data_IF_496468316463
#
_entry.id   IF_496468316463
#
_cell.length_a   1.000
_cell.length_b   1.000
_cell.length_c   1.000
_cell.angle_alpha   90.00
_cell.angle_beta   90.00
_cell.angle_gamma   90.00
#
_symmetry.space_group_name_H-M   'P 1'
#
loop_
_entity.id
_entity.type
_entity.pdbx_description
1 polymer ?
2 non-polymer ?
3 non-polymer ?
4 non-polymer ?
5 non-polymer ?
6 non-polymer ?
7 water ?
#
# COMPACT_ATOMS: atom_id res chain seq x y z
N UNK A 1 -23.44 -8.07 8.01
CA UNK A 1 -23.77 -8.39 6.65
C UNK A 1 -22.95 -7.57 5.65
N UNK A 2 -22.05 -8.28 5.00
CA UNK A 2 -21.13 -7.68 4.04
C UNK A 2 -21.28 -8.44 2.75
N UNK A 3 -21.63 -7.75 1.68
CA UNK A 3 -21.89 -8.33 0.39
C UNK A 3 -20.91 -7.77 -0.60
N UNK A 4 -20.12 -8.58 -1.28
CA UNK A 4 -19.13 -8.07 -2.25
C UNK A 4 -19.50 -8.48 -3.66
N UNK A 5 -19.39 -7.54 -4.59
CA UNK A 5 -19.51 -7.84 -5.97
C UNK A 5 -18.16 -7.90 -6.61
N UNK A 6 -17.94 -8.94 -7.45
CA UNK A 6 -16.63 -9.20 -8.07
C UNK A 6 -16.87 -9.50 -9.52
N UNK A 7 -15.80 -9.45 -10.31
CA UNK A 7 -15.87 -9.76 -11.71
C UNK A 7 -15.06 -8.81 -12.58
N UNK A 8 -14.82 -9.19 -13.83
CA UNK A 8 -14.04 -8.38 -14.74
C UNK A 8 -14.69 -7.05 -15.06
N UNK A 9 -13.94 -6.16 -15.67
CA UNK A 9 -14.51 -4.87 -16.09
C UNK A 9 -15.60 -5.11 -17.14
N UNK A 10 -16.77 -4.57 -16.91
CA UNK A 10 -17.90 -4.67 -17.84
C UNK A 10 -18.89 -5.76 -17.48
N UNK A 11 -18.61 -6.52 -16.39
CA UNK A 11 -19.56 -7.48 -15.83
C UNK A 11 -20.81 -6.83 -15.25
N UNK A 12 -20.79 -5.55 -14.98
CA UNK A 12 -21.93 -4.80 -14.46
C UNK A 12 -21.95 -4.65 -12.98
N UNK A 13 -20.82 -4.72 -12.31
CA UNK A 13 -20.75 -4.62 -10.87
C UNK A 13 -21.37 -3.35 -10.32
N UNK A 14 -20.97 -2.21 -10.92
CA UNK A 14 -21.39 -0.94 -10.35
C UNK A 14 -22.89 -0.77 -10.53
N UNK A 15 -23.40 -1.12 -11.67
CA UNK A 15 -24.85 -1.10 -11.94
C UNK A 15 -25.60 -1.98 -10.95
N UNK A 16 -25.18 -3.23 -10.79
CA UNK A 16 -25.88 -4.16 -9.91
C UNK A 16 -25.77 -3.80 -8.45
N UNK A 17 -24.58 -3.31 -8.01
CA UNK A 17 -24.41 -2.97 -6.58
C UNK A 17 -25.38 -1.82 -6.22
N UNK A 18 -25.56 -0.90 -7.16
CA UNK A 18 -26.45 0.26 -6.83
C UNK A 18 -27.89 -0.23 -6.88
N UNK A 19 -28.27 -1.15 -7.73
CA UNK A 19 -29.62 -1.74 -7.72
C UNK A 19 -29.86 -2.37 -6.35
N UNK A 20 -28.88 -3.11 -5.89
CA UNK A 20 -29.02 -3.80 -4.62
C UNK A 20 -29.16 -2.81 -3.47
N UNK A 21 -28.36 -1.72 -3.47
CA UNK A 21 -28.47 -0.66 -2.48
C UNK A 21 -29.93 -0.20 -2.49
N UNK A 22 -30.44 0.15 -3.64
CA UNK A 22 -31.83 0.67 -3.64
C UNK A 22 -32.87 -0.37 -3.13
N UNK A 23 -32.72 -1.59 -3.54
CA UNK A 23 -33.61 -2.69 -3.14
C UNK A 23 -33.55 -2.82 -1.64
N UNK A 24 -32.39 -2.92 -1.03
CA UNK A 24 -32.30 -3.16 0.42
C UNK A 24 -32.80 -1.99 1.19
N UNK A 25 -32.58 -0.77 0.68
CA UNK A 25 -33.18 0.43 1.33
C UNK A 25 -34.69 0.31 1.32
N UNK A 26 -35.28 -0.14 0.25
CA UNK A 26 -36.76 -0.18 0.21
C UNK A 26 -37.25 -1.23 1.19
N UNK A 27 -36.46 -2.21 1.52
CA UNK A 27 -36.85 -3.25 2.49
C UNK A 27 -36.60 -2.82 3.86
N UNK A 28 -36.11 -1.64 4.14
CA UNK A 28 -35.94 -1.13 5.49
C UNK A 28 -34.62 -1.43 6.15
N UNK A 29 -33.67 -1.94 5.39
CA UNK A 29 -32.29 -1.99 5.90
C UNK A 29 -31.63 -0.60 5.87
N UNK A 30 -30.67 -0.39 6.76
CA UNK A 30 -29.71 0.71 6.65
C UNK A 30 -28.57 0.11 5.83
N UNK A 31 -28.07 0.83 4.85
CA UNK A 31 -27.18 0.22 3.83
C UNK A 31 -26.14 1.20 3.47
N UNK A 32 -24.92 0.71 3.26
CA UNK A 32 -23.78 1.50 2.76
C UNK A 32 -23.34 0.87 1.45
N UNK A 33 -22.75 1.67 0.56
CA UNK A 33 -22.21 1.18 -0.71
C UNK A 33 -20.90 1.93 -0.94
N UNK A 34 -19.82 1.17 -1.11
CA UNK A 34 -18.50 1.68 -1.37
C UNK A 34 -17.84 0.98 -2.53
N UNK A 35 -17.01 1.71 -3.26
CA UNK A 35 -16.18 1.15 -4.31
C UNK A 35 -14.74 1.01 -3.92
N UNK A 36 -14.08 0.01 -4.49
CA UNK A 36 -12.67 -0.20 -4.30
C UNK A 36 -11.99 -0.18 -5.65
N UNK A 37 -10.87 0.49 -5.79
CA UNK A 37 -10.30 1.43 -4.83
C UNK A 37 -11.13 2.70 -4.73
N UNK A 38 -10.97 3.36 -3.63
CA UNK A 38 -11.81 4.53 -3.28
C UNK A 38 -12.67 4.27 -2.09
N UNK A 39 -13.72 5.12 -1.94
CA UNK A 39 -14.65 4.98 -0.87
C UNK A 39 -14.38 5.83 0.32
N UNK A 40 -13.15 6.38 0.41
CA UNK A 40 -12.75 7.35 1.43
C UNK A 40 -12.02 8.50 0.73
N UNK A 41 -11.86 9.62 1.41
CA UNK A 41 -11.06 10.72 0.73
C UNK A 41 -9.64 10.26 0.34
N UNK A 42 -8.97 9.61 1.28
CA UNK A 42 -7.62 9.11 1.00
C UNK A 42 -7.66 8.10 -0.12
N UNK A 43 -8.62 7.17 -0.01
CA UNK A 43 -8.78 6.15 -1.03
C UNK A 43 -8.99 6.66 -2.43
N UNK A 44 -9.81 7.74 -2.54
CA UNK A 44 -10.07 8.34 -3.83
C UNK A 44 -8.85 9.02 -4.46
N UNK A 45 -7.97 9.53 -3.61
CA UNK A 45 -6.68 10.02 -4.17
C UNK A 45 -5.83 8.84 -4.63
N UNK A 46 -5.82 7.74 -3.88
CA UNK A 46 -5.11 6.55 -4.36
C UNK A 46 -5.66 5.98 -5.59
N UNK A 47 -6.99 5.99 -5.72
CA UNK A 47 -7.66 5.54 -6.94
C UNK A 47 -7.17 6.33 -8.20
N UNK A 48 -7.11 7.64 -8.03
CA UNK A 48 -6.59 8.51 -9.13
C UNK A 48 -5.18 8.16 -9.58
N UNK A 49 -4.33 7.88 -8.59
CA UNK A 49 -2.95 7.48 -8.84
C UNK A 49 -2.96 6.19 -9.61
N UNK A 50 -3.72 5.20 -9.13
CA UNK A 50 -3.82 3.87 -9.73
C UNK A 50 -4.31 3.87 -11.20
N UNK A 51 -5.24 4.75 -11.49
CA UNK A 51 -5.81 4.80 -12.87
C UNK A 51 -4.95 5.61 -13.80
N UNK A 52 -4.34 6.68 -13.31
CA UNK A 52 -3.65 7.69 -14.16
C UNK A 52 -2.17 7.48 -14.38
N UNK A 53 -1.50 6.90 -13.41
CA UNK A 53 -0.07 6.70 -13.48
C UNK A 53 0.27 5.31 -14.01
N UNK A 54 1.43 5.26 -14.69
CA UNK A 54 2.12 4.02 -15.04
C UNK A 54 2.85 3.69 -13.72
N UNK A 55 2.42 2.55 -13.18
CA UNK A 55 2.98 2.00 -11.95
C UNK A 55 3.47 0.63 -12.24
N UNK A 56 4.57 0.26 -11.58
CA UNK A 56 4.97 -1.11 -11.51
C UNK A 56 3.94 -1.91 -10.70
N UNK A 57 3.89 -3.18 -10.90
CA UNK A 57 2.86 -4.02 -10.28
C UNK A 57 2.93 -4.06 -8.75
N UNK A 58 4.15 -3.90 -8.21
CA UNK A 58 4.31 -4.01 -6.75
C UNK A 58 3.71 -2.76 -6.09
N UNK A 59 4.06 -1.57 -6.60
CA UNK A 59 3.52 -0.35 -6.10
C UNK A 59 2.00 -0.37 -6.23
N UNK A 60 1.52 -0.88 -7.35
CA UNK A 60 0.07 -0.94 -7.57
C UNK A 60 -0.63 -1.78 -6.49
N UNK A 61 -0.09 -2.98 -6.21
CA UNK A 61 -0.64 -3.88 -5.17
C UNK A 61 -0.71 -3.13 -3.84
N UNK A 62 0.41 -2.50 -3.48
CA UNK A 62 0.42 -1.83 -2.19
C UNK A 62 -0.57 -0.66 -2.08
N UNK A 63 -0.80 0.01 -3.18
CA UNK A 63 -1.80 1.11 -3.17
C UNK A 63 -3.25 0.59 -3.13
N UNK A 64 -3.51 -0.51 -3.85
CA UNK A 64 -4.82 -1.14 -3.71
C UNK A 64 -5.08 -1.53 -2.26
N UNK A 65 -4.06 -2.13 -1.61
CA UNK A 65 -4.21 -2.55 -0.23
C UNK A 65 -4.36 -1.36 0.72
N UNK A 66 -3.58 -0.28 0.50
CA UNK A 66 -3.75 0.90 1.32
C UNK A 66 -5.14 1.50 1.21
N UNK A 67 -5.70 1.58 0.03
CA UNK A 67 -7.10 2.07 -0.14
C UNK A 67 -8.03 1.17 0.70
N UNK A 68 -7.86 -0.15 0.59
CA UNK A 68 -8.71 -1.08 1.34
C UNK A 68 -8.61 -0.93 2.84
N UNK A 69 -7.35 -0.78 3.33
CA UNK A 69 -7.11 -0.58 4.75
C UNK A 69 -7.86 0.64 5.24
N UNK A 70 -7.78 1.73 4.49
CA UNK A 70 -8.44 3.00 4.89
C UNK A 70 -9.95 2.82 4.96
N UNK A 71 -10.49 2.14 3.93
CA UNK A 71 -11.93 1.93 3.85
C UNK A 71 -12.42 1.04 5.00
N UNK A 72 -11.68 -0.03 5.27
CA UNK A 72 -12.01 -0.97 6.36
C UNK A 72 -12.09 -0.21 7.70
N UNK A 73 -11.00 0.52 8.02
CA UNK A 73 -10.93 1.15 9.35
C UNK A 73 -11.89 2.34 9.42
N UNK A 74 -12.02 3.12 8.37
CA UNK A 74 -12.84 4.37 8.44
C UNK A 74 -14.29 4.15 8.28
N UNK A 75 -14.69 3.18 7.47
CA UNK A 75 -16.07 3.03 6.99
C UNK A 75 -16.64 1.65 7.32
N UNK A 76 -15.98 0.57 6.87
CA UNK A 76 -16.65 -0.72 6.92
C UNK A 76 -16.85 -1.26 8.30
N UNK A 77 -15.83 -1.24 9.15
CA UNK A 77 -16.00 -1.77 10.48
C UNK A 77 -16.98 -0.92 11.28
N UNK A 78 -16.88 0.42 11.26
CA UNK A 78 -17.92 1.23 11.98
C UNK A 78 -19.32 0.96 11.46
N UNK A 79 -19.48 0.75 10.16
CA UNK A 79 -20.81 0.49 9.61
C UNK A 79 -21.33 -0.88 10.08
N UNK A 80 -20.49 -1.89 10.11
CA UNK A 80 -20.93 -3.22 10.54
C UNK A 80 -21.36 -3.18 12.02
N UNK A 81 -20.68 -2.35 12.75
CA UNK A 81 -21.07 -2.20 14.15
C UNK A 81 -22.44 -1.63 14.35
N UNK A 82 -22.93 -0.80 13.45
CA UNK A 82 -24.21 -0.10 13.43
C UNK A 82 -25.32 -0.94 12.72
N UNK A 83 -25.05 -2.21 12.36
CA UNK A 83 -25.95 -3.07 11.61
C UNK A 83 -26.38 -2.50 10.29
N UNK A 84 -25.46 -1.80 9.60
CA UNK A 84 -25.67 -1.39 8.24
C UNK A 84 -25.27 -2.59 7.41
N UNK A 85 -26.04 -2.91 6.42
CA UNK A 85 -25.61 -3.83 5.37
C UNK A 85 -24.61 -3.09 4.54
N UNK A 86 -23.41 -3.67 4.34
CA UNK A 86 -22.36 -3.01 3.57
C UNK A 86 -22.17 -3.73 2.27
N UNK A 87 -22.37 -2.98 1.16
CA UNK A 87 -22.20 -3.51 -0.18
C UNK A 87 -20.87 -2.94 -0.75
N UNK A 88 -20.01 -3.82 -1.24
CA UNK A 88 -18.74 -3.42 -1.82
C UNK A 88 -18.74 -3.71 -3.29
N UNK A 89 -18.35 -2.72 -4.06
CA UNK A 89 -18.16 -2.84 -5.54
C UNK A 89 -16.67 -3.06 -5.70
N UNK A 90 -16.33 -4.34 -5.77
CA UNK A 90 -15.01 -4.97 -5.66
C UNK A 90 -14.51 -5.09 -4.24
N UNK A 91 -13.76 -6.15 -3.96
CA UNK A 91 -13.11 -6.31 -2.63
C UNK A 91 -11.89 -7.22 -2.86
N UNK A 92 -11.60 -8.15 -1.93
CA UNK A 92 -10.33 -8.88 -1.93
C UNK A 92 -10.07 -9.83 -3.07
N UNK A 93 -11.16 -10.39 -3.63
CA UNK A 93 -10.94 -11.30 -4.75
C UNK A 93 -10.44 -10.59 -5.98
N UNK A 94 -10.82 -9.31 -6.14
CA UNK A 94 -10.31 -8.50 -7.27
C UNK A 94 -8.81 -8.42 -7.18
N UNK A 95 -8.26 -8.20 -6.00
CA UNK A 95 -6.84 -8.06 -5.94
C UNK A 95 -6.10 -9.38 -6.26
N UNK A 96 -6.69 -10.48 -5.82
CA UNK A 96 -6.07 -11.78 -6.20
C UNK A 96 -6.14 -12.00 -7.74
N UNK A 97 -7.30 -11.77 -8.28
CA UNK A 97 -7.51 -12.08 -9.73
C UNK A 97 -6.67 -11.13 -10.59
N UNK A 98 -6.62 -9.82 -10.25
CA UNK A 98 -5.92 -8.83 -11.07
C UNK A 98 -4.42 -8.89 -10.82
N UNK A 99 -4.00 -8.67 -9.57
CA UNK A 99 -2.59 -8.60 -9.30
C UNK A 99 -1.93 -9.98 -9.25
N UNK A 100 -2.68 -11.01 -8.93
CA UNK A 100 -2.16 -12.38 -8.85
C UNK A 100 -2.27 -13.08 -10.19
N UNK A 101 -3.46 -13.45 -10.61
CA UNK A 101 -3.63 -14.14 -11.87
C UNK A 101 -3.28 -13.25 -13.05
N UNK A 102 -3.63 -11.99 -13.03
CA UNK A 102 -3.32 -11.13 -14.15
C UNK A 102 -1.89 -10.70 -14.23
N UNK A 103 -1.34 -10.13 -13.19
CA UNK A 103 0.04 -9.53 -13.18
C UNK A 103 1.08 -10.51 -12.71
N UNK A 104 0.73 -11.64 -12.15
CA UNK A 104 1.68 -12.71 -11.78
C UNK A 104 2.28 -12.56 -10.43
N UNK A 105 1.79 -11.68 -9.56
CA UNK A 105 2.33 -11.67 -8.21
C UNK A 105 1.87 -12.85 -7.41
N UNK A 106 2.57 -13.13 -6.29
CA UNK A 106 2.32 -14.34 -5.56
C UNK A 106 1.00 -14.29 -4.82
N UNK A 107 0.11 -15.25 -5.06
CA UNK A 107 -1.23 -15.25 -4.51
C UNK A 107 -1.25 -15.34 -2.98
N UNK A 108 -0.38 -16.19 -2.42
CA UNK A 108 -0.33 -16.29 -0.99
C UNK A 108 0.05 -14.93 -0.33
N UNK A 109 0.97 -14.22 -0.93
CA UNK A 109 1.35 -12.91 -0.44
C UNK A 109 0.21 -11.95 -0.52
N UNK A 110 -0.47 -11.99 -1.67
CA UNK A 110 -1.66 -11.13 -1.81
C UNK A 110 -2.69 -11.42 -0.76
N UNK A 111 -2.96 -12.70 -0.52
CA UNK A 111 -3.90 -13.06 0.51
C UNK A 111 -3.48 -12.57 1.93
N UNK A 112 -2.17 -12.66 2.20
CA UNK A 112 -1.58 -12.19 3.45
C UNK A 112 -1.81 -10.68 3.61
N UNK A 113 -1.61 -9.92 2.51
CA UNK A 113 -1.82 -8.50 2.59
C UNK A 113 -3.29 -8.16 2.69
N UNK A 114 -4.17 -8.93 2.00
CA UNK A 114 -5.58 -8.75 2.11
C UNK A 114 -6.02 -8.88 3.57
N UNK A 115 -5.54 -9.94 4.24
CA UNK A 115 -5.86 -10.15 5.66
C UNK A 115 -5.40 -9.01 6.53
N UNK A 116 -4.22 -8.50 6.22
CA UNK A 116 -3.71 -7.35 6.97
C UNK A 116 -4.60 -6.14 6.82
N UNK A 117 -4.95 -5.82 5.58
CA UNK A 117 -5.77 -4.63 5.31
C UNK A 117 -7.20 -4.76 5.84
N UNK A 118 -7.78 -5.97 5.84
CA UNK A 118 -9.13 -6.13 6.22
C UNK A 118 -9.29 -6.46 7.72
N UNK A 119 -8.18 -6.66 8.41
CA UNK A 119 -8.28 -7.17 9.81
C UNK A 119 -9.07 -8.44 9.87
N UNK A 120 -9.09 -9.19 8.77
CA UNK A 120 -9.81 -10.49 8.70
C UNK A 120 -11.31 -10.33 8.44
N UNK A 121 -11.79 -9.14 8.13
CA UNK A 121 -13.20 -8.97 7.75
C UNK A 121 -13.43 -9.65 6.41
N UNK A 122 -14.45 -10.54 6.35
CA UNK A 122 -14.76 -11.30 5.15
C UNK A 122 -16.23 -11.15 4.79
N UNK A 123 -16.57 -11.20 3.48
CA UNK A 123 -17.97 -11.08 3.10
C UNK A 123 -18.77 -12.26 3.59
N UNK A 124 -20.03 -11.99 3.84
CA UNK A 124 -20.99 -13.06 3.99
C UNK A 124 -21.26 -13.77 2.67
N UNK A 125 -21.21 -13.01 1.57
CA UNK A 125 -21.42 -13.61 0.24
C UNK A 125 -20.67 -12.70 -0.70
N UNK A 126 -20.09 -13.32 -1.72
CA UNK A 126 -19.49 -12.65 -2.88
C UNK A 126 -20.23 -13.09 -4.13
N UNK A 127 -20.73 -12.14 -4.85
CA UNK A 127 -21.42 -12.35 -6.13
C UNK A 127 -20.36 -12.19 -7.17
N UNK A 128 -19.95 -13.27 -7.88
CA UNK A 128 -19.03 -13.17 -8.99
C UNK A 128 -19.84 -13.04 -10.22
N UNK A 129 -19.82 -11.88 -10.85
CA UNK A 129 -20.51 -11.59 -12.13
C UNK A 129 -19.60 -12.07 -13.23
N UNK A 130 -19.90 -13.24 -13.76
CA UNK A 130 -19.10 -13.86 -14.80
C UNK A 130 -19.63 -13.54 -16.13
N UNK A 131 -18.77 -13.31 -17.12
CA UNK A 131 -19.18 -12.90 -18.45
C UNK A 131 -17.97 -13.10 -19.38
N UNK A 132 -18.20 -13.43 -20.64
CA UNK A 132 -17.06 -13.49 -21.54
C UNK A 132 -16.43 -12.12 -21.75
N UNK A 133 -15.08 -12.15 -21.87
CA UNK A 133 -14.33 -10.93 -22.03
C UNK A 133 -14.82 -10.08 -23.21
N UNK A 134 -15.14 -10.73 -24.35
CA UNK A 134 -15.42 -9.90 -25.47
C UNK A 134 -16.76 -9.15 -25.23
N UNK A 135 -17.70 -9.80 -24.56
CA UNK A 135 -18.95 -9.15 -24.19
C UNK A 135 -18.80 -8.00 -23.26
N UNK A 136 -18.00 -8.26 -22.22
CA UNK A 136 -17.70 -7.22 -21.24
C UNK A 136 -17.07 -6.01 -21.86
N UNK A 137 -16.05 -6.20 -22.71
CA UNK A 137 -15.30 -5.07 -23.22
C UNK A 137 -16.21 -4.23 -24.15
N UNK A 138 -17.10 -4.90 -24.82
CA UNK A 138 -17.99 -4.16 -25.78
C UNK A 138 -18.92 -3.22 -25.04
N UNK A 139 -19.18 -3.48 -23.76
CA UNK A 139 -20.06 -2.60 -22.98
C UNK A 139 -19.41 -1.31 -22.58
N UNK A 140 -18.05 -1.28 -22.57
CA UNK A 140 -17.25 -0.19 -22.07
C UNK A 140 -17.00 0.89 -23.17
N UNK A 141 -17.11 2.15 -22.83
CA UNK A 141 -16.92 3.20 -23.86
C UNK A 141 -15.48 3.63 -24.06
N UNK A 142 -14.70 3.66 -22.97
CA UNK A 142 -13.30 4.08 -22.88
C UNK A 142 -12.59 2.92 -22.12
N UNK A 143 -11.32 2.66 -22.43
CA UNK A 143 -10.55 1.58 -21.74
C UNK A 143 -9.51 2.18 -20.89
N UNK A 144 -9.48 1.74 -19.61
CA UNK A 144 -8.35 1.97 -18.77
C UNK A 144 -7.27 0.91 -18.97
N UNK A 145 -6.13 1.03 -18.27
CA UNK A 145 -4.99 0.18 -18.53
C UNK A 145 -5.19 -1.33 -18.26
N UNK A 146 -6.27 -1.63 -17.49
CA UNK A 146 -6.56 -3.00 -17.21
C UNK A 146 -7.52 -3.61 -18.20
N UNK A 147 -8.15 -2.79 -19.04
CA UNK A 147 -9.27 -3.18 -19.85
C UNK A 147 -8.85 -3.54 -21.26
N UNK A 148 -8.06 -4.62 -21.29
CA UNK A 148 -7.22 -5.17 -22.35
C UNK A 148 -7.70 -6.68 -22.48
N UNK A 149 -7.94 -7.24 -23.67
CA UNK A 149 -8.36 -8.63 -23.74
C UNK A 149 -7.38 -9.65 -23.16
N UNK A 150 -6.11 -9.49 -23.51
CA UNK A 150 -5.12 -10.42 -23.01
C UNK A 150 -5.11 -10.54 -21.49
N UNK A 151 -5.12 -9.37 -20.87
CA UNK A 151 -5.08 -9.32 -19.43
C UNK A 151 -6.38 -9.91 -18.83
N UNK A 152 -7.53 -9.43 -19.34
CA UNK A 152 -8.80 -9.84 -18.73
C UNK A 152 -9.13 -11.29 -18.95
N UNK A 153 -8.61 -11.96 -19.99
CA UNK A 153 -8.86 -13.35 -20.07
C UNK A 153 -8.20 -14.11 -18.94
N UNK A 154 -7.00 -13.67 -18.53
CA UNK A 154 -6.37 -14.28 -17.37
C UNK A 154 -7.18 -14.06 -16.09
N UNK A 155 -7.66 -12.84 -15.97
CA UNK A 155 -8.39 -12.42 -14.78
C UNK A 155 -9.71 -13.18 -14.67
N UNK A 156 -10.44 -13.34 -15.77
CA UNK A 156 -11.71 -14.03 -15.73
C UNK A 156 -11.50 -15.46 -15.22
N UNK A 157 -10.46 -16.11 -15.77
CA UNK A 157 -10.13 -17.44 -15.33
C UNK A 157 -9.77 -17.51 -13.87
N UNK A 158 -9.02 -16.51 -13.40
CA UNK A 158 -8.64 -16.47 -11.98
C UNK A 158 -9.88 -16.31 -11.10
N UNK A 159 -10.80 -15.41 -11.45
CA UNK A 159 -12.04 -15.36 -10.67
C UNK A 159 -12.78 -16.70 -10.59
N UNK A 160 -12.90 -17.38 -11.69
CA UNK A 160 -13.62 -18.64 -11.69
C UNK A 160 -12.90 -19.69 -10.87
N UNK A 161 -11.58 -19.71 -10.85
CA UNK A 161 -10.88 -20.63 -9.95
C UNK A 161 -11.07 -20.25 -8.49
N UNK A 162 -11.02 -18.97 -8.14
CA UNK A 162 -11.30 -18.50 -6.82
C UNK A 162 -12.67 -18.86 -6.36
N UNK A 163 -13.64 -18.83 -7.23
CA UNK A 163 -15.01 -19.15 -6.81
C UNK A 163 -15.11 -20.58 -6.33
N UNK A 164 -14.23 -21.41 -6.83
CA UNK A 164 -14.10 -22.84 -6.25
C UNK A 164 -13.31 -22.89 -4.94
N UNK A 165 -12.21 -22.19 -4.86
CA UNK A 165 -11.27 -22.30 -3.73
C UNK A 165 -11.68 -21.53 -2.50
N UNK A 166 -12.31 -20.36 -2.69
CA UNK A 166 -12.60 -19.45 -1.61
C UNK A 166 -13.94 -19.84 -1.08
N UNK A 167 -14.30 -19.25 0.06
CA UNK A 167 -15.61 -19.46 0.74
C UNK A 167 -16.68 -18.52 0.29
N UNK A 168 -17.94 -19.02 0.15
CA UNK A 168 -19.16 -18.18 -0.06
C UNK A 168 -19.17 -17.35 -1.35
N UNK A 169 -18.59 -17.84 -2.44
CA UNK A 169 -18.63 -17.13 -3.72
C UNK A 169 -19.68 -17.81 -4.57
N UNK A 170 -20.60 -17.06 -5.13
CA UNK A 170 -21.60 -17.58 -6.01
C UNK A 170 -21.44 -17.01 -7.40
N UNK A 171 -21.37 -17.82 -8.42
CA UNK A 171 -21.12 -17.38 -9.78
C UNK A 171 -22.47 -17.07 -10.41
N UNK A 172 -22.65 -15.83 -10.89
CA UNK A 172 -23.83 -15.34 -11.52
C UNK A 172 -23.47 -15.15 -13.00
N UNK A 173 -24.30 -15.64 -13.92
CA UNK A 173 -24.15 -15.34 -15.35
C UNK A 173 -24.59 -13.93 -15.62
N UNK A 174 -23.65 -13.04 -15.86
CA UNK A 174 -23.91 -11.64 -16.01
C UNK A 174 -24.10 -11.11 -17.44
N UNK A 175 -24.19 -12.06 -18.37
CA UNK A 175 -24.35 -11.69 -19.79
C UNK A 175 -25.77 -11.33 -20.15
N UNK A 176 -26.74 -11.63 -19.33
CA UNK A 176 -28.12 -11.27 -19.56
C UNK A 176 -28.47 -9.84 -19.38
N UNK A 177 -29.75 -9.57 -19.51
CA UNK A 177 -30.27 -8.24 -19.29
C UNK A 177 -30.18 -7.87 -17.79
N UNK A 178 -30.06 -6.61 -17.54
CA UNK A 178 -29.87 -6.03 -16.19
C UNK A 178 -30.85 -6.58 -15.14
N UNK A 179 -32.13 -6.66 -15.48
CA UNK A 179 -33.12 -7.09 -14.51
C UNK A 179 -33.09 -8.52 -14.25
N UNK A 180 -32.80 -9.30 -15.27
CA UNK A 180 -32.61 -10.67 -15.11
C UNK A 180 -31.43 -11.00 -14.18
N UNK A 181 -30.30 -10.32 -14.44
CA UNK A 181 -29.14 -10.58 -13.66
C UNK A 181 -29.44 -10.21 -12.18
N UNK A 182 -30.14 -9.12 -12.02
CA UNK A 182 -30.57 -8.71 -10.67
C UNK A 182 -31.42 -9.77 -9.96
N UNK A 183 -32.38 -10.33 -10.68
CA UNK A 183 -33.14 -11.45 -10.09
C UNK A 183 -32.31 -12.63 -9.64
N UNK A 184 -31.28 -12.98 -10.42
CA UNK A 184 -30.42 -14.10 -10.05
C UNK A 184 -29.61 -13.70 -8.81
N UNK A 185 -29.17 -12.42 -8.73
CA UNK A 185 -28.52 -11.89 -7.50
C UNK A 185 -29.37 -12.06 -6.29
N UNK A 186 -30.62 -11.67 -6.43
CA UNK A 186 -31.55 -11.76 -5.26
C UNK A 186 -31.72 -13.21 -4.86
N UNK A 187 -31.83 -14.11 -5.82
CA UNK A 187 -31.97 -15.52 -5.47
C UNK A 187 -30.79 -16.08 -4.70
N UNK A 188 -29.59 -15.69 -5.12
CA UNK A 188 -28.38 -16.04 -4.40
C UNK A 188 -28.32 -15.45 -3.00
N UNK A 189 -28.65 -14.18 -2.89
CA UNK A 189 -28.64 -13.49 -1.59
C UNK A 189 -29.58 -14.06 -0.58
N UNK A 190 -30.70 -14.61 -1.06
CA UNK A 190 -31.76 -15.11 -0.16
C UNK A 190 -31.20 -16.21 0.73
N UNK A 191 -30.06 -16.77 0.34
CA UNK A 191 -29.36 -17.75 1.20
C UNK A 191 -28.77 -17.28 2.45
N UNK A 192 -28.47 -15.99 2.48
CA UNK A 192 -27.76 -15.40 3.57
C UNK A 192 -28.47 -14.20 4.23
N UNK A 193 -29.50 -13.61 3.57
CA UNK A 193 -30.13 -12.42 4.06
C UNK A 193 -31.60 -12.48 3.70
N UNK A 194 -32.46 -11.85 4.51
CA UNK A 194 -33.84 -11.76 4.22
C UNK A 194 -34.05 -10.74 3.14
N UNK A 195 -34.60 -11.16 2.02
CA UNK A 195 -34.79 -10.26 0.92
C UNK A 195 -36.32 -10.08 0.80
N UNK B 1 26.78 0.97 -4.93
CA UNK B 1 27.08 1.71 -3.69
C UNK B 1 25.81 2.45 -3.28
N UNK B 2 25.23 1.85 -2.28
CA UNK B 2 23.98 2.35 -1.68
C UNK B 2 24.27 2.59 -0.22
N UNK B 3 24.10 3.89 0.16
CA UNK B 3 24.37 4.38 1.47
C UNK B 3 23.04 4.90 2.08
N UNK B 4 22.65 4.33 3.22
CA UNK B 4 21.40 4.76 3.87
C UNK B 4 21.71 5.49 5.16
N UNK B 5 21.00 6.62 5.36
CA UNK B 5 20.96 7.24 6.69
C UNK B 5 19.72 6.91 7.47
N UNK B 6 19.85 6.51 8.69
CA UNK B 6 18.71 6.19 9.55
C UNK B 6 18.84 6.91 10.88
N UNK B 7 17.75 6.95 11.64
CA UNK B 7 17.73 7.53 12.94
C UNK B 7 16.46 8.33 13.20
N UNK B 8 16.30 8.67 14.48
CA UNK B 8 15.11 9.39 14.87
C UNK B 8 15.11 10.84 14.34
N UNK B 9 13.96 11.46 14.38
CA UNK B 9 13.79 12.85 13.98
C UNK B 9 14.65 13.76 14.86
N UNK B 10 15.51 14.52 14.17
CA UNK B 10 16.40 15.46 14.78
C UNK B 10 17.78 14.92 14.94
N UNK B 11 18.08 13.66 14.50
CA UNK B 11 19.41 13.05 14.54
C UNK B 11 20.28 13.77 13.48
N UNK B 12 19.72 14.51 12.54
CA UNK B 12 20.47 15.25 11.52
C UNK B 12 20.72 14.54 10.21
N UNK B 13 19.80 13.62 9.89
CA UNK B 13 19.96 12.85 8.68
C UNK B 13 19.98 13.67 7.46
N UNK B 14 19.06 14.61 7.28
CA UNK B 14 18.93 15.38 6.08
C UNK B 14 20.16 16.25 5.92
N UNK B 15 20.56 16.87 7.02
CA UNK B 15 21.77 17.75 6.97
C UNK B 15 22.97 16.92 6.51
N UNK B 16 23.16 15.78 7.11
CA UNK B 16 24.36 14.88 6.91
C UNK B 16 24.28 14.27 5.51
N UNK B 17 23.09 13.88 5.03
CA UNK B 17 23.02 13.25 3.74
C UNK B 17 23.37 14.24 2.64
N UNK B 18 22.94 15.50 2.79
CA UNK B 18 23.21 16.55 1.75
C UNK B 18 24.69 16.90 1.76
N UNK B 19 25.28 16.94 2.90
CA UNK B 19 26.73 17.17 3.07
C UNK B 19 27.48 16.06 2.32
N UNK B 20 27.06 14.80 2.55
CA UNK B 20 27.81 13.66 1.96
C UNK B 20 27.64 13.73 0.47
N UNK B 21 26.47 13.99 -0.02
CA UNK B 21 26.08 14.18 -1.42
C UNK B 21 27.05 15.17 -2.12
N UNK B 22 27.14 16.35 -1.56
CA UNK B 22 27.95 17.34 -2.22
C UNK B 22 29.41 16.91 -2.10
N UNK B 23 29.85 16.33 -1.00
CA UNK B 23 31.23 15.88 -0.84
C UNK B 23 31.67 14.77 -1.83
N UNK B 24 30.80 13.74 -1.96
CA UNK B 24 31.04 12.81 -3.05
C UNK B 24 31.03 13.36 -4.43
N UNK B 25 30.15 14.26 -4.79
CA UNK B 25 30.15 14.89 -6.13
C UNK B 25 31.43 15.65 -6.41
N UNK B 26 31.87 16.39 -5.42
CA UNK B 26 33.23 16.99 -5.40
C UNK B 26 34.33 16.06 -5.77
N UNK B 27 34.44 14.90 -5.09
CA UNK B 27 35.38 13.80 -5.27
C UNK B 27 35.21 12.99 -6.60
N UNK B 28 34.29 13.40 -7.41
CA UNK B 28 34.18 12.84 -8.76
C UNK B 28 33.30 11.60 -8.91
N UNK B 29 32.60 11.26 -7.84
CA UNK B 29 31.49 10.32 -8.03
C UNK B 29 30.28 10.89 -8.71
N UNK B 30 29.48 10.05 -9.40
CA UNK B 30 28.17 10.39 -9.84
C UNK B 30 27.23 9.93 -8.71
N UNK B 31 26.41 10.88 -8.20
CA UNK B 31 25.68 10.62 -6.94
C UNK B 31 24.27 11.05 -7.08
N UNK B 32 23.36 10.30 -6.40
CA UNK B 32 21.98 10.63 -6.33
C UNK B 32 21.66 10.71 -4.87
N UNK B 33 20.63 11.53 -4.54
CA UNK B 33 20.17 11.66 -3.15
C UNK B 33 18.66 11.70 -3.17
N UNK B 34 18.03 10.71 -2.45
CA UNK B 34 16.59 10.65 -2.41
C UNK B 34 16.13 10.56 -0.96
N UNK B 35 14.92 11.09 -0.72
CA UNK B 35 14.25 10.99 0.59
C UNK B 35 13.14 9.99 0.58
N UNK B 36 12.94 9.39 1.75
CA UNK B 36 11.80 8.50 1.93
C UNK B 36 10.95 9.00 3.09
N UNK B 37 9.60 9.04 2.96
CA UNK B 37 8.86 8.83 1.77
C UNK B 37 9.06 10.01 0.79
N UNK B 38 8.80 9.77 -0.44
CA UNK B 38 9.06 10.76 -1.54
C UNK B 38 10.13 10.26 -2.49
N UNK B 39 10.71 11.20 -3.23
CA UNK B 39 11.73 10.92 -4.19
C UNK B 39 11.30 10.60 -5.56
N UNK B 40 9.98 10.43 -5.78
CA UNK B 40 9.34 10.29 -7.11
C UNK B 40 8.07 11.15 -7.12
N UNK B 41 7.52 11.42 -8.30
CA UNK B 41 6.25 12.16 -8.37
C UNK B 41 5.15 11.49 -7.52
N UNK B 42 5.02 10.18 -7.71
CA UNK B 42 3.98 9.44 -6.97
C UNK B 42 4.35 9.44 -5.49
N UNK B 43 5.61 9.14 -5.18
CA UNK B 43 6.04 9.11 -3.77
C UNK B 43 5.82 10.43 -2.98
N UNK B 44 5.99 11.55 -3.72
CA UNK B 44 5.79 12.85 -3.10
C UNK B 44 4.31 13.11 -2.84
N UNK B 45 3.44 12.60 -3.69
CA UNK B 45 1.97 12.65 -3.35
C UNK B 45 1.69 11.86 -2.07
N UNK B 46 2.34 10.66 -2.00
CA UNK B 46 2.11 9.80 -0.84
C UNK B 46 2.69 10.43 0.42
N UNK B 47 3.87 11.05 0.27
CA UNK B 47 4.47 11.77 1.41
C UNK B 47 3.52 12.82 2.01
N UNK B 48 2.91 13.56 1.11
CA UNK B 48 1.93 14.56 1.58
C UNK B 48 0.78 13.96 2.39
N UNK B 49 0.19 12.89 1.84
CA UNK B 49 -0.81 12.16 2.59
C UNK B 49 -0.31 11.71 3.96
N UNK B 50 0.89 11.12 4.03
CA UNK B 50 1.43 10.58 5.21
C UNK B 50 1.71 11.62 6.33
N UNK B 51 2.06 12.82 5.84
CA UNK B 51 2.40 13.90 6.73
C UNK B 51 1.22 14.72 7.17
N UNK B 52 0.17 14.73 6.37
CA UNK B 52 -0.98 15.64 6.63
C UNK B 52 -2.24 15.01 7.15
N UNK B 53 -2.41 13.70 6.93
CA UNK B 53 -3.70 13.06 7.15
C UNK B 53 -3.61 12.22 8.34
N UNK B 54 -4.76 12.06 9.02
CA UNK B 54 -4.86 11.18 10.15
C UNK B 54 -4.96 9.80 9.50
N UNK B 55 -3.95 8.96 9.72
CA UNK B 55 -4.05 7.60 9.18
C UNK B 55 -3.98 6.60 10.28
N UNK B 56 -4.70 5.49 10.06
CA UNK B 56 -4.45 4.35 10.88
C UNK B 56 -3.05 3.69 10.60
N UNK B 57 -2.47 2.88 11.48
CA UNK B 57 -1.11 2.45 11.34
C UNK B 57 -0.92 1.46 10.16
N UNK B 58 -1.98 0.72 9.85
CA UNK B 58 -1.84 -0.28 8.74
C UNK B 58 -1.83 0.45 7.40
N UNK B 59 -2.70 1.43 7.22
CA UNK B 59 -2.69 2.27 6.02
C UNK B 59 -1.32 2.95 5.85
N UNK B 60 -0.88 3.55 6.97
CA UNK B 60 0.38 4.26 6.91
C UNK B 60 1.54 3.33 6.44
N UNK B 61 1.62 2.15 7.06
CA UNK B 61 2.59 1.22 6.66
C UNK B 61 2.57 0.96 5.17
N UNK B 62 1.38 0.64 4.64
CA UNK B 62 1.27 0.34 3.24
C UNK B 62 1.64 1.47 2.35
N UNK B 63 1.39 2.72 2.75
CA UNK B 63 1.81 3.86 1.96
C UNK B 63 3.32 4.17 2.04
N UNK B 64 3.96 4.00 3.21
CA UNK B 64 5.44 4.06 3.25
C UNK B 64 6.03 3.03 2.29
N UNK B 65 5.48 1.80 2.26
CA UNK B 65 6.01 0.80 1.39
C UNK B 65 5.75 1.05 -0.06
N UNK B 66 4.57 1.62 -0.37
CA UNK B 66 4.27 2.00 -1.76
C UNK B 66 5.24 3.09 -2.26
N UNK B 67 5.54 4.05 -1.43
CA UNK B 67 6.51 5.08 -1.80
C UNK B 67 7.87 4.46 -2.14
N UNK B 68 8.27 3.52 -1.30
CA UNK B 68 9.54 2.86 -1.44
C UNK B 68 9.59 2.07 -2.72
N UNK B 69 8.55 1.29 -2.96
CA UNK B 69 8.48 0.48 -4.15
C UNK B 69 8.68 1.35 -5.39
N UNK B 70 8.01 2.49 -5.45
CA UNK B 70 8.11 3.35 -6.61
C UNK B 70 9.51 3.88 -6.75
N UNK B 71 10.10 4.24 -5.63
CA UNK B 71 11.45 4.81 -5.63
C UNK B 71 12.47 3.78 -6.05
N UNK B 72 12.33 2.55 -5.61
CA UNK B 72 13.20 1.47 -6.03
C UNK B 72 13.14 1.16 -7.54
N UNK B 73 11.93 1.09 -8.08
CA UNK B 73 11.76 0.77 -9.51
C UNK B 73 12.19 1.90 -10.37
N UNK B 74 11.76 3.09 -9.99
CA UNK B 74 11.90 4.20 -10.88
C UNK B 74 13.30 4.79 -10.84
N UNK B 75 13.93 4.86 -9.67
CA UNK B 75 15.18 5.61 -9.44
C UNK B 75 16.36 4.75 -8.99
N UNK B 76 16.21 3.97 -7.92
CA UNK B 76 17.31 3.35 -7.26
C UNK B 76 17.96 2.27 -8.12
N UNK B 77 17.15 1.37 -8.60
CA UNK B 77 17.72 0.26 -9.39
C UNK B 77 18.35 0.79 -10.67
N UNK B 78 17.68 1.71 -11.35
CA UNK B 78 18.38 2.28 -12.53
C UNK B 78 19.61 3.05 -12.22
N UNK B 79 19.65 3.83 -11.12
CA UNK B 79 20.87 4.49 -10.75
C UNK B 79 22.00 3.53 -10.45
N UNK B 80 21.73 2.47 -9.70
CA UNK B 80 22.82 1.52 -9.31
C UNK B 80 23.36 0.85 -10.55
N UNK B 81 22.48 0.63 -11.49
CA UNK B 81 22.89 0.02 -12.77
C UNK B 81 23.90 0.87 -13.52
N UNK B 82 23.76 2.19 -13.39
CA UNK B 82 24.63 3.18 -13.95
C UNK B 82 25.84 3.53 -13.06
N UNK B 83 26.15 2.77 -12.00
CA UNK B 83 27.23 3.12 -11.11
C UNK B 83 27.18 4.44 -10.43
N UNK B 84 25.96 4.90 -10.16
CA UNK B 84 25.75 6.09 -9.36
C UNK B 84 25.83 5.69 -7.93
N UNK B 85 26.49 6.47 -7.11
CA UNK B 85 26.43 6.26 -5.68
C UNK B 85 25.04 6.74 -5.28
N UNK B 86 24.22 5.91 -4.54
CA UNK B 86 22.89 6.39 -4.16
C UNK B 86 22.86 6.55 -2.67
N UNK B 87 22.46 7.77 -2.22
CA UNK B 87 22.31 8.09 -0.83
C UNK B 87 20.79 8.26 -0.56
N UNK B 88 20.38 7.55 0.50
CA UNK B 88 18.98 7.56 0.92
C UNK B 88 18.87 8.19 2.31
N UNK B 89 17.98 9.16 2.41
CA UNK B 89 17.66 9.83 3.65
C UNK B 89 16.38 9.07 4.15
N UNK B 90 16.69 8.06 5.00
CA UNK B 90 15.79 6.99 5.46
C UNK B 90 15.62 5.93 4.41
N UNK B 91 15.44 4.72 4.98
CA UNK B 91 15.17 3.54 4.17
C UNK B 91 14.43 2.51 5.03
N UNK B 92 14.71 1.22 4.82
CA UNK B 92 13.90 0.16 5.39
C UNK B 92 13.91 0.09 6.92
N UNK B 93 15.03 0.46 7.60
CA UNK B 93 15.04 0.38 9.06
C UNK B 93 14.10 1.36 9.68
N UNK B 94 13.87 2.52 9.02
CA UNK B 94 12.87 3.48 9.51
C UNK B 94 11.48 2.83 9.60
N UNK B 95 11.11 2.03 8.61
CA UNK B 95 9.77 1.43 8.68
C UNK B 95 9.65 0.45 9.80
N UNK B 96 10.72 -0.35 10.00
CA UNK B 96 10.72 -1.30 11.12
C UNK B 96 10.66 -0.55 12.46
N UNK B 97 11.51 0.49 12.59
CA UNK B 97 11.62 1.17 13.89
C UNK B 97 10.33 1.98 14.22
N UNK B 98 9.76 2.67 13.21
CA UNK B 98 8.58 3.50 13.43
C UNK B 98 7.30 2.68 13.47
N UNK B 99 7.00 1.91 12.41
CA UNK B 99 5.73 1.23 12.35
C UNK B 99 5.79 -0.06 13.16
N UNK B 100 6.94 -0.60 13.40
CA UNK B 100 7.11 -1.84 14.17
C UNK B 100 7.35 -1.63 15.65
N UNK B 101 8.54 -1.20 15.97
CA UNK B 101 8.85 -0.93 17.35
C UNK B 101 8.01 0.21 17.89
N UNK B 102 7.76 1.28 17.17
CA UNK B 102 6.96 2.38 17.63
C UNK B 102 5.47 2.11 17.74
N UNK B 103 4.90 1.71 16.64
CA UNK B 103 3.40 1.60 16.56
C UNK B 103 2.95 0.20 16.89
N UNK B 104 3.81 -0.77 16.98
CA UNK B 104 3.43 -2.07 17.45
C UNK B 104 3.00 -3.07 16.40
N UNK B 105 3.21 -2.74 15.14
CA UNK B 105 2.93 -3.68 14.11
C UNK B 105 4.02 -4.77 14.08
N UNK B 106 3.75 -5.95 13.51
CA UNK B 106 4.69 -7.01 13.59
C UNK B 106 5.97 -6.71 12.76
N UNK B 107 7.12 -6.72 13.38
CA UNK B 107 8.36 -6.47 12.73
C UNK B 107 8.69 -7.49 11.64
N UNK B 108 8.28 -8.77 11.87
CA UNK B 108 8.62 -9.79 10.89
C UNK B 108 7.78 -9.59 9.59
N UNK B 109 6.57 -9.17 9.76
CA UNK B 109 5.74 -8.80 8.63
C UNK B 109 6.31 -7.61 7.89
N UNK B 110 6.72 -6.58 8.64
CA UNK B 110 7.32 -5.39 7.98
C UNK B 110 8.53 -5.75 7.19
N UNK B 111 9.38 -6.63 7.73
CA UNK B 111 10.51 -7.10 6.96
C UNK B 111 10.17 -7.70 5.64
N UNK B 112 9.12 -8.50 5.61
CA UNK B 112 8.71 -9.10 4.34
C UNK B 112 8.13 -8.06 3.40
N UNK B 113 7.45 -7.07 3.90
CA UNK B 113 6.97 -5.96 3.05
C UNK B 113 8.11 -5.15 2.53
N UNK B 114 9.12 -4.94 3.36
CA UNK B 114 10.33 -4.23 2.93
C UNK B 114 10.95 -4.98 1.78
N UNK B 115 11.07 -6.30 1.88
CA UNK B 115 11.76 -7.06 0.81
C UNK B 115 10.96 -7.05 -0.48
N UNK B 116 9.66 -7.07 -0.33
CA UNK B 116 8.78 -6.93 -1.48
C UNK B 116 8.97 -5.56 -2.23
N UNK B 117 8.95 -4.48 -1.45
CA UNK B 117 9.12 -3.15 -2.07
C UNK B 117 10.50 -2.98 -2.61
N UNK B 118 11.55 -3.55 -2.00
CA UNK B 118 12.89 -3.33 -2.45
C UNK B 118 13.41 -4.28 -3.47
N UNK B 119 12.67 -5.37 -3.70
CA UNK B 119 13.22 -6.48 -4.53
C UNK B 119 14.56 -7.01 -3.96
N UNK B 120 14.73 -6.91 -2.67
CA UNK B 120 15.91 -7.30 -2.01
C UNK B 120 17.09 -6.45 -2.11
N UNK B 121 16.99 -5.24 -2.69
CA UNK B 121 18.08 -4.25 -2.71
C UNK B 121 18.45 -3.82 -1.25
N UNK B 122 19.72 -3.96 -0.88
CA UNK B 122 20.24 -3.72 0.49
C UNK B 122 21.35 -2.69 0.42
N UNK B 123 21.44 -1.85 1.46
CA UNK B 123 22.60 -0.93 1.45
C UNK B 123 23.92 -1.61 1.65
N UNK B 124 24.96 -1.00 1.06
CA UNK B 124 26.29 -1.36 1.40
C UNK B 124 26.66 -0.97 2.82
N UNK B 125 26.07 0.16 3.26
CA UNK B 125 26.24 0.59 4.63
C UNK B 125 25.01 1.42 5.00
N UNK B 126 24.65 1.28 6.24
CA UNK B 126 23.66 2.10 6.88
C UNK B 126 24.31 2.85 8.01
N UNK B 127 24.16 4.19 8.01
CA UNK B 127 24.69 5.07 9.08
C UNK B 127 23.48 5.36 10.01
N UNK B 128 23.47 4.72 11.15
CA UNK B 128 22.45 4.97 12.15
C UNK B 128 22.90 6.19 12.95
N UNK B 129 22.25 7.33 12.79
CA UNK B 129 22.59 8.52 13.61
C UNK B 129 21.87 8.35 14.94
N UNK B 130 22.56 8.00 16.00
CA UNK B 130 21.95 7.79 17.30
C UNK B 130 22.11 9.04 18.17
N UNK B 131 21.06 9.39 18.91
CA UNK B 131 21.05 10.63 19.70
C UNK B 131 19.99 10.44 20.75
N UNK B 132 20.16 10.97 21.96
CA UNK B 132 19.04 10.90 22.89
C UNK B 132 17.85 11.73 22.37
N UNK B 133 16.62 11.26 22.68
CA UNK B 133 15.45 11.85 22.21
C UNK B 133 15.31 13.34 22.64
N UNK B 134 15.62 13.60 23.92
CA UNK B 134 15.53 15.00 24.34
C UNK B 134 16.40 15.96 23.56
N UNK B 135 17.62 15.51 23.23
CA UNK B 135 18.53 16.30 22.42
C UNK B 135 17.98 16.53 20.99
N UNK B 136 17.48 15.44 20.39
CA UNK B 136 16.95 15.54 19.08
C UNK B 136 15.77 16.47 18.97
N UNK B 137 14.81 16.34 19.92
CA UNK B 137 13.60 17.14 19.88
C UNK B 137 13.92 18.67 19.99
N UNK B 138 14.94 18.95 20.78
CA UNK B 138 15.38 20.34 20.99
C UNK B 138 15.89 20.97 19.73
N UNK B 139 16.31 20.14 18.75
CA UNK B 139 16.72 20.65 17.44
C UNK B 139 15.57 20.99 16.54
N UNK B 140 14.38 20.42 16.82
CA UNK B 140 13.30 20.58 15.83
C UNK B 140 12.50 21.91 16.07
N UNK B 141 11.82 22.44 15.06
CA UNK B 141 10.82 23.51 15.28
C UNK B 141 9.46 22.85 15.45
N UNK B 142 8.64 22.89 14.42
CA UNK B 142 7.32 22.32 14.50
C UNK B 142 7.48 20.80 14.58
N UNK B 143 6.60 20.21 15.37
CA UNK B 143 6.59 18.78 15.61
C UNK B 143 5.62 18.19 14.63
N UNK B 144 6.08 17.22 13.87
CA UNK B 144 5.08 16.42 13.14
C UNK B 144 4.50 15.36 14.08
N UNK B 145 3.56 14.60 13.53
CA UNK B 145 2.79 13.68 14.31
C UNK B 145 3.58 12.46 14.85
N UNK B 146 4.79 12.26 14.32
CA UNK B 146 5.70 11.23 14.85
C UNK B 146 6.70 11.74 15.94
N UNK B 147 6.74 13.05 16.16
CA UNK B 147 7.87 13.71 16.91
C UNK B 147 7.49 14.07 18.32
N UNK B 148 7.30 13.02 19.05
CA UNK B 148 6.87 13.03 20.46
C UNK B 148 7.61 12.04 21.27
N UNK B 149 7.98 12.51 22.46
CA UNK B 149 8.91 11.86 23.26
C UNK B 149 8.65 10.37 23.54
N UNK B 150 7.41 10.04 23.93
CA UNK B 150 7.11 8.67 24.35
C UNK B 150 7.37 7.73 23.15
N UNK B 151 6.83 8.20 22.04
CA UNK B 151 6.93 7.41 20.79
C UNK B 151 8.39 7.25 20.33
N UNK B 152 9.12 8.38 20.30
CA UNK B 152 10.51 8.33 19.83
C UNK B 152 11.45 7.60 20.72
N UNK B 153 11.21 7.51 22.03
CA UNK B 153 12.02 6.61 22.86
C UNK B 153 11.94 5.13 22.43
N UNK B 154 10.72 4.69 22.04
CA UNK B 154 10.57 3.36 21.52
C UNK B 154 11.31 3.19 20.19
N UNK B 155 11.21 4.19 19.36
CA UNK B 155 11.86 4.18 18.03
C UNK B 155 13.40 4.14 18.10
N UNK B 156 13.95 5.00 19.01
CA UNK B 156 15.38 5.01 19.23
C UNK B 156 15.83 3.60 19.64
N UNK B 157 15.15 3.00 20.61
CA UNK B 157 15.48 1.64 21.06
C UNK B 157 15.35 0.62 19.94
N UNK B 158 14.36 0.76 19.10
CA UNK B 158 14.20 -0.18 18.00
C UNK B 158 15.35 -0.04 17.00
N UNK B 159 15.76 1.20 16.67
CA UNK B 159 16.90 1.34 15.77
C UNK B 159 18.16 0.67 16.38
N UNK B 160 18.36 0.86 17.69
CA UNK B 160 19.53 0.25 18.27
C UNK B 160 19.47 -1.26 18.28
N UNK B 161 18.29 -1.86 18.42
CA UNK B 161 18.13 -3.31 18.29
C UNK B 161 18.45 -3.74 16.86
N UNK B 162 17.98 -2.97 15.88
CA UNK B 162 18.27 -3.30 14.49
C UNK B 162 19.74 -3.25 14.16
N UNK B 163 20.43 -2.27 14.72
CA UNK B 163 21.87 -2.15 14.48
C UNK B 163 22.61 -3.40 14.94
N UNK B 164 22.14 -4.03 16.01
CA UNK B 164 22.74 -5.32 16.48
C UNK B 164 22.47 -6.50 15.56
N UNK B 165 21.31 -6.50 14.90
CA UNK B 165 20.67 -7.66 14.32
C UNK B 165 20.74 -7.62 12.79
N UNK B 166 20.50 -6.45 12.19
CA UNK B 166 20.68 -6.25 10.75
C UNK B 166 22.19 -6.13 10.36
N UNK B 167 22.46 -6.24 9.06
CA UNK B 167 23.83 -6.30 8.48
C UNK B 167 24.35 -4.93 8.14
N UNK B 168 25.68 -4.65 8.31
CA UNK B 168 26.28 -3.40 7.79
C UNK B 168 25.68 -2.08 8.35
N UNK B 169 25.23 -2.12 9.60
CA UNK B 169 24.72 -0.90 10.23
C UNK B 169 25.81 -0.39 11.16
N UNK B 170 26.19 0.86 10.99
CA UNK B 170 27.15 1.46 11.91
C UNK B 170 26.47 2.57 12.72
N UNK B 171 26.65 2.47 14.05
CA UNK B 171 26.09 3.43 14.99
C UNK B 171 26.96 4.67 15.07
N UNK B 172 26.43 5.82 14.76
CA UNK B 172 27.20 7.09 14.73
C UNK B 172 26.64 7.88 15.91
N UNK B 173 27.49 8.43 16.78
CA UNK B 173 27.02 9.42 17.79
C UNK B 173 26.71 10.71 17.09
N UNK B 174 25.43 11.06 16.98
CA UNK B 174 25.01 12.24 16.29
C UNK B 174 24.79 13.45 17.18
N UNK B 175 25.18 13.31 18.43
CA UNK B 175 24.94 14.43 19.43
C UNK B 175 25.92 15.64 19.33
N UNK B 176 26.98 15.49 18.56
CA UNK B 176 28.00 16.50 18.34
C UNK B 176 27.60 17.53 17.31
N UNK B 177 28.43 18.55 17.10
CA UNK B 177 28.16 19.55 16.11
C UNK B 177 28.30 18.97 14.68
N UNK B 178 27.88 19.71 13.69
CA UNK B 178 27.67 19.19 12.34
C UNK B 178 28.98 18.60 11.81
N UNK B 179 30.11 19.28 11.95
CA UNK B 179 31.36 18.72 11.36
C UNK B 179 31.92 17.56 12.08
N UNK B 180 31.77 17.44 13.40
CA UNK B 180 32.31 16.28 14.10
C UNK B 180 31.51 15.07 13.66
N UNK B 181 30.20 15.28 13.51
CA UNK B 181 29.36 14.13 13.04
C UNK B 181 29.78 13.71 11.62
N UNK B 182 29.97 14.68 10.76
CA UNK B 182 30.36 14.45 9.35
C UNK B 182 31.67 13.71 9.33
N UNK B 183 32.61 14.07 10.22
CA UNK B 183 33.86 13.28 10.23
C UNK B 183 33.73 11.87 10.68
N UNK B 184 32.82 11.61 11.62
CA UNK B 184 32.53 10.25 12.07
C UNK B 184 31.86 9.45 10.88
N UNK B 185 30.99 10.08 10.11
CA UNK B 185 30.37 9.41 8.91
C UNK B 185 31.49 9.01 7.93
N UNK B 186 32.46 9.90 7.73
CA UNK B 186 33.50 9.64 6.70
C UNK B 186 34.39 8.55 7.18
N UNK B 187 34.65 8.49 8.46
CA UNK B 187 35.42 7.41 8.97
C UNK B 187 34.70 6.06 8.81
N UNK B 188 33.39 6.04 9.10
CA UNK B 188 32.63 4.82 8.89
C UNK B 188 32.56 4.42 7.39
N UNK B 189 32.48 5.39 6.50
CA UNK B 189 32.30 5.13 5.08
C UNK B 189 33.59 4.62 4.46
N UNK B 190 34.72 4.96 5.06
CA UNK B 190 35.99 4.56 4.45
C UNK B 190 36.07 3.01 4.48
N UNK B 191 35.24 2.38 5.31
CA UNK B 191 35.09 0.92 5.38
C UNK B 191 34.50 0.21 4.14
N UNK B 192 33.87 0.97 3.24
CA UNK B 192 33.25 0.42 2.05
C UNK B 192 33.52 1.21 0.78
N UNK B 193 34.08 2.42 0.89
CA UNK B 193 34.12 3.37 -0.21
C UNK B 193 35.34 4.28 -0.03
N UNK B 194 36.14 4.48 -1.10
CA UNK B 194 37.43 5.23 -1.07
C UNK B 194 37.29 6.67 -0.53
#
# INVERSE_FOLDING_TARGET
>A
MLIAFEGIDGSGKTTQAKKLYEYLKQKGYFVSLYREPGGTKVGEVLREILLTEELDERTELLLFEASRSKLIEEKIIPDLKRDKVVILDRFVLSTIAYQGYGKGLDVEFIKNLNEFATRGVKPDITLLLDIPVDIALRRLKEKNRFENKEFLEKVRKGFLELAKEEENVVVIDASGEEEEVFKEILRALSGVLRV
>B
MLIAFEGIDGSGKTTQAKKLYEYLKQKGYFVSLYREPGGTKVGEVLREILLTEELDERTELLLFEASRSKLIEEKIIPDLKRDKVVILDRFVLSTIAYQGYGKGLDVEFIKNLNEFATRGVKPDITLLLDIPVDIALRRLKEKNRFENKEFLEKVRKGFLELAKEEENVVVIDASGEEEEVFKEILRALSGVLRV
#
